data_IF_728682265251
#
_entry.id   IF_728682265251
#
_cell.length_a   1.000
_cell.length_b   1.000
_cell.length_c   1.000
_cell.angle_alpha   90.00
_cell.angle_beta   90.00
_cell.angle_gamma   90.00
#
_symmetry.space_group_name_H-M   'P 1'
#
loop_
_entity.id
_entity.type
_entity.pdbx_description
1 polymer ?
#
# COMPACT_ATOMS: atom_id res chain seq x y z
N UNK A 1 25.40 -11.59 7.23
CA UNK A 1 24.37 -10.60 8.23
C UNK A 1 23.25 -9.91 8.05
N UNK A 2 22.06 -10.96 8.63
CA UNK A 2 20.46 -9.95 8.76
C UNK A 2 21.05 -8.45 9.04
N UNK A 3 20.28 -7.86 8.67
CA UNK A 3 20.18 -6.75 8.99
C UNK A 3 18.93 -7.04 10.36
N UNK A 4 19.73 -6.29 11.82
CA UNK A 4 18.60 -6.23 12.82
C UNK A 4 17.97 -5.59 12.96
N UNK A 5 16.83 -4.98 12.74
CA UNK A 5 16.06 -3.61 12.80
C UNK A 5 16.28 -3.96 14.47
N UNK A 6 16.76 -2.45 14.26
CA UNK A 6 17.46 -1.84 16.13
C UNK A 6 15.69 -0.87 16.37
N UNK A 7 15.28 -1.02 17.51
CA UNK A 7 14.22 -0.46 17.87
C UNK A 7 14.28 1.40 17.55
N UNK A 8 15.49 1.99 17.71
CA UNK A 8 15.61 3.21 17.38
C UNK A 8 15.53 3.69 15.77
N UNK A 9 15.97 2.48 15.05
CA UNK A 9 15.90 2.51 13.42
C UNK A 9 14.01 1.97 12.80
N UNK A 10 13.61 1.26 13.67
CA UNK A 10 12.19 0.93 13.69
C UNK A 10 11.17 2.91 14.12
N UNK A 11 11.46 3.19 14.98
CA UNK A 11 11.29 4.79 15.82
C UNK A 11 10.56 5.48 14.66
N UNK A 12 12.25 5.85 13.78
CA UNK A 12 12.65 6.64 12.68
C UNK A 12 11.69 6.27 11.68
N UNK A 13 11.71 5.43 11.09
CA UNK A 13 10.40 4.48 10.19
C UNK A 13 9.24 5.19 10.52
N UNK A 14 8.83 4.63 11.81
CA UNK A 14 7.23 5.00 11.84
C UNK A 14 7.30 6.54 12.12
N UNK A 15 8.08 7.03 12.51
CA UNK A 15 8.03 8.43 12.64
C UNK A 15 7.53 8.76 11.16
N UNK A 16 8.49 8.24 9.95
CA UNK A 16 8.44 8.51 8.60
C UNK A 16 6.74 8.07 8.24
N UNK A 17 6.34 7.68 8.26
CA UNK A 17 5.32 6.35 8.21
C UNK A 17 4.11 7.26 9.03
N UNK A 18 4.14 7.91 10.06
CA UNK A 18 2.97 8.84 10.35
C UNK A 18 3.09 9.88 9.90
N UNK A 19 4.15 10.82 8.93
CA UNK A 19 4.32 11.81 8.47
C UNK A 19 3.16 12.17 7.35
N UNK A 20 3.03 10.32 6.61
CA UNK A 20 2.45 9.87 5.27
C UNK A 20 1.12 10.03 5.79
N UNK A 21 0.40 9.06 6.79
CA UNK A 21 -0.30 8.65 7.33
C UNK A 21 -1.39 10.04 7.75
N UNK A 22 -0.25 11.28 8.04
CA UNK A 22 -1.29 12.75 8.56
C UNK A 22 -1.24 13.44 7.51
N UNK A 23 -0.60 12.85 6.14
CA UNK A 23 -0.96 13.84 5.09
C UNK A 23 -2.17 14.41 4.86
N UNK A 24 -2.80 15.77 4.57
CA UNK A 24 -3.88 15.96 3.85
C UNK A 24 -5.36 15.74 4.93
N UNK A 25 -4.74 15.71 6.35
CA UNK A 25 -5.43 15.17 7.88
C UNK A 25 -4.85 15.71 9.13
N UNK A 26 -4.06 16.71 8.86
CA UNK A 26 -3.81 17.29 10.04
C UNK A 26 -4.41 18.24 11.12
N UNK A 27 -5.72 18.55 10.37
CA UNK A 27 -6.45 19.16 11.17
C UNK A 27 -7.82 17.87 11.97
N UNK A 28 -7.86 17.16 11.70
CA UNK A 28 -8.03 16.10 12.07
C UNK A 28 -8.07 15.80 13.68
N UNK A 29 -9.70 15.55 13.98
CA UNK A 29 -9.30 15.27 15.61
C UNK A 29 -8.39 14.19 16.11
N UNK A 30 -8.45 12.49 15.71
CA UNK A 30 -8.04 11.64 15.60
C UNK A 30 -6.78 11.96 15.47
N UNK A 31 -6.47 12.03 14.09
CA UNK A 31 -4.69 12.73 14.51
C UNK A 31 -3.88 13.58 15.20
N UNK A 32 -4.40 15.00 15.87
CA UNK A 32 -4.18 15.88 16.52
C UNK A 32 -4.25 14.79 18.07
N UNK A 33 -4.89 13.93 18.51
CA UNK A 33 -4.96 12.92 19.44
C UNK A 33 -4.12 12.02 19.73
N UNK A 34 -3.41 11.51 18.56
CA UNK A 34 -2.68 10.76 18.43
C UNK A 34 -0.82 11.34 18.61
N UNK A 35 -1.08 12.55 17.70
CA UNK A 35 0.16 13.49 17.79
C UNK A 35 0.82 14.14 19.47
N UNK A 36 -0.29 14.52 19.84
CA UNK A 36 -0.05 14.98 21.63
C UNK A 36 1.15 14.19 22.23
N UNK A 37 0.60 12.31 21.75
CA UNK A 37 1.79 11.89 22.56
C UNK A 37 2.73 11.11 21.72
N UNK A 38 3.20 12.05 20.74
CA UNK A 38 3.17 11.31 19.21
C UNK A 38 4.77 10.19 19.70
N UNK A 39 6.16 11.02 20.54
CA UNK A 39 6.66 9.99 21.10
C UNK A 39 6.83 8.75 21.87
N UNK A 40 5.60 8.86 22.76
CA UNK A 40 5.21 7.55 23.54
C UNK A 40 4.49 6.83 22.56
N UNK A 41 3.31 7.18 21.92
CA UNK A 41 2.47 6.36 20.67
C UNK A 41 3.55 5.77 19.99
N UNK A 42 4.97 6.24 19.08
CA UNK A 42 5.43 5.38 18.05
C UNK A 42 6.32 4.25 18.82
N UNK A 43 7.08 4.69 20.32
CA UNK A 43 7.59 3.73 21.20
C UNK A 43 6.88 2.40 21.24
N UNK A 44 5.45 2.60 21.64
CA UNK A 44 4.88 1.29 21.91
C UNK A 44 4.83 0.83 20.78
N UNK A 45 4.07 1.75 19.44
CA UNK A 45 3.93 0.87 18.45
C UNK A 45 5.37 0.00 17.85
N UNK A 46 6.50 0.41 18.24
CA UNK A 46 7.72 -0.21 17.65
C UNK A 46 8.18 -1.39 18.64
N UNK A 47 7.74 -1.48 19.89
CA UNK A 47 7.53 -2.43 20.60
C UNK A 47 6.93 -3.31 20.66
N UNK A 48 5.84 -2.69 20.24
CA UNK A 48 4.88 -4.20 20.08
C UNK A 48 4.94 -4.55 18.53
N UNK A 49 5.47 -4.25 17.72
CA UNK A 49 5.95 -4.83 16.65
C UNK A 49 6.98 -5.40 16.72
N UNK A 50 8.10 -5.29 17.51
CA UNK A 50 9.52 -6.01 17.79
C UNK A 50 8.88 -7.15 18.75
N UNK A 51 8.31 -7.11 19.52
CA UNK A 51 7.54 -8.08 20.55
C UNK A 51 6.48 -9.07 19.39
N UNK A 52 6.39 -8.71 18.17
CA UNK A 52 5.33 -9.85 18.01
C UNK A 52 4.09 -9.51 18.43
N UNK A 53 3.61 -8.42 19.35
CA UNK A 53 2.50 -8.20 20.12
C UNK A 53 1.56 -7.18 19.15
N UNK A 54 1.83 -7.02 18.62
CA UNK A 54 0.74 -6.15 17.68
C UNK A 54 -0.62 -6.38 17.18
N UNK A 55 -1.49 -5.66 17.42
CA UNK A 55 -3.09 -6.06 17.44
C UNK A 55 -3.75 -4.81 17.04
N UNK A 56 -4.29 -4.86 15.44
CA UNK A 56 -5.02 -4.18 14.91
C UNK A 56 -6.33 -3.67 15.71
N UNK A 57 -6.87 -2.35 15.84
CA UNK A 57 -7.49 -2.36 16.84
C UNK A 57 -8.93 -2.12 15.89
N UNK A 58 -10.56 -2.33 16.38
CA UNK A 58 -11.58 -2.77 15.39
C UNK A 58 -11.54 -1.29 14.68
N UNK A 59 -12.00 -1.40 13.26
CA UNK A 59 -12.43 -0.48 12.14
C UNK A 59 -13.67 0.04 12.67
N UNK A 60 -13.14 1.83 12.39
CA UNK A 60 -15.10 2.39 12.26
C UNK A 60 -15.46 2.31 10.83
N UNK A 61 -16.45 1.29 10.83
CA UNK A 61 -17.58 1.21 9.48
C UNK A 61 -18.65 2.37 9.91
N UNK A 62 -18.90 2.80 8.24
CA UNK A 62 -19.65 3.69 7.76
C UNK A 62 -19.92 3.59 6.48
N UNK A 63 -21.32 3.83 6.40
CA UNK A 63 -21.59 4.31 4.98
C UNK A 63 -21.39 5.34 4.06
N UNK A 64 -20.79 5.22 3.31
CA UNK A 64 -21.23 6.17 1.86
C UNK A 64 -22.11 5.87 1.25
N UNK A 65 -22.92 7.13 0.90
CA UNK A 65 -24.42 6.75 -0.03
C UNK A 65 -24.10 7.51 -1.78
N UNK A 66 -23.19 7.75 -1.92
CA UNK A 66 -23.02 8.16 -3.38
C UNK A 66 -21.21 8.12 -3.70
N UNK A 67 -20.76 8.31 -5.07
CA UNK A 67 -22.28 8.01 -6.15
C UNK A 67 -22.68 6.11 -5.86
N UNK A 68 -22.32 5.52 -5.48
CA UNK A 68 -22.78 4.33 -4.97
C UNK A 68 -22.69 4.10 -3.51
N UNK A 69 -23.61 3.19 -2.94
CA UNK A 69 -23.91 3.09 -1.52
C UNK A 69 -22.71 1.95 -1.42
N UNK A 70 -22.15 2.39 -0.02
CA UNK A 70 -21.08 1.15 0.00
C UNK A 70 -20.67 1.46 1.69
N UNK A 71 -20.19 0.30 2.27
CA UNK A 71 -19.69 0.02 3.58
C UNK A 71 -18.50 0.08 3.30
N UNK A 72 -18.04 1.22 3.96
CA UNK A 72 -16.25 1.68 4.17
C UNK A 72 -16.08 1.32 5.73
N UNK A 73 -14.90 0.58 5.77
CA UNK A 73 -14.09 0.10 7.12
C UNK A 73 -12.79 0.72 7.09
N UNK A 74 -12.81 1.85 7.93
CA UNK A 74 -11.69 2.45 8.64
C UNK A 74 -10.67 2.50 9.36
N UNK A 75 -9.85 1.89 9.31
CA UNK A 75 -8.84 1.47 10.35
C UNK A 75 -8.32 2.58 11.05
N UNK A 76 -8.26 2.12 12.63
CA UNK A 76 -7.92 3.58 13.58
C UNK A 76 -6.27 4.33 12.99
N UNK A 77 -6.12 5.69 13.58
CA UNK A 77 -5.13 6.39 12.84
C UNK A 77 -4.14 5.77 13.58
N UNK A 78 -3.76 4.80 14.31
CA UNK A 78 -2.24 4.21 15.00
C UNK A 78 -2.06 2.75 14.08
N UNK A 79 -3.16 2.47 13.68
CA UNK A 79 -2.73 1.04 12.48
C UNK A 79 -2.65 1.58 10.76
N UNK A 80 -3.39 2.62 10.35
CA UNK A 80 -3.06 3.64 9.43
C UNK A 80 -1.41 4.09 9.27
N UNK A 81 -0.84 4.35 10.83
CA UNK A 81 0.93 4.62 10.45
C UNK A 81 1.31 2.61 10.34
N UNK A 82 1.13 1.97 11.02
CA UNK A 82 1.59 0.82 10.63
C UNK A 82 1.36 0.61 9.32
N UNK A 83 -0.07 0.68 8.46
CA UNK A 83 0.10 0.09 7.09
C UNK A 83 1.12 1.04 6.36
N UNK A 84 1.18 2.35 7.01
CA UNK A 84 1.91 3.29 5.93
C UNK A 84 3.31 2.61 6.25
N UNK A 85 4.05 2.61 7.25
CA UNK A 85 5.41 1.64 7.44
C UNK A 85 5.65 0.63 6.50
N UNK A 86 4.44 -0.69 6.38
CA UNK A 86 4.45 -1.36 5.78
C UNK A 86 5.02 -1.08 3.92
N UNK A 87 3.87 -0.11 3.63
CA UNK A 87 3.95 0.35 2.13
C UNK A 87 5.31 1.15 2.29
N UNK A 88 5.34 1.73 2.98
CA UNK A 88 7.20 2.50 2.40
C UNK A 88 8.16 1.18 2.49
N UNK A 89 8.18 0.04 3.24
CA UNK A 89 9.34 -1.02 3.17
C UNK A 89 8.84 -1.60 1.51
N UNK A 90 7.68 -1.77 1.17
CA UNK A 90 7.00 -2.55 -0.27
C UNK A 90 6.76 -2.66 -1.52
N UNK A 91 6.10 -1.02 -1.36
CA UNK A 91 5.57 -0.60 -2.41
C UNK A 91 6.50 -0.46 -3.50
N UNK A 92 7.85 -0.17 -4.08
CA UNK A 92 8.52 -0.03 -4.77
C UNK A 92 8.79 -1.68 -5.13
N UNK A 93 8.92 -2.67 -4.24
CA UNK A 93 9.07 -4.57 -4.88
C UNK A 93 7.55 -4.77 -5.89
N UNK A 94 6.65 -4.24 -5.22
CA UNK A 94 5.89 -4.57 -5.66
C UNK A 94 5.39 -3.85 -7.12
N UNK A 95 5.46 -2.22 -6.98
CA UNK A 95 6.01 -2.09 -7.84
C UNK A 95 6.62 -2.34 -9.58
N UNK A 96 7.55 -3.13 -9.14
CA UNK A 96 8.49 -3.82 -10.24
C UNK A 96 7.95 -5.06 -10.97
N UNK A 97 6.97 -5.41 -9.92
CA UNK A 97 5.69 -6.46 -10.54
C UNK A 97 5.06 -6.32 -11.38
N UNK A 98 4.43 -5.62 -11.37
CA UNK A 98 3.07 -4.32 -12.17
C UNK A 98 3.24 -4.72 -13.75
N UNK A 99 2.26 -4.90 -14.57
CA UNK A 99 2.39 -4.40 -15.89
C UNK A 99 2.76 -3.49 -16.14
N UNK A 100 3.13 -2.63 -17.43
CA UNK A 100 3.89 -1.17 -17.70
C UNK A 100 2.30 -0.19 -17.34
N UNK A 101 1.30 -0.45 -18.42
CA UNK A 101 -0.06 -0.11 -18.17
C UNK A 101 -0.38 0.01 -17.12
N UNK A 102 -0.34 0.09 -15.86
CA UNK A 102 -0.80 -0.24 -14.39
C UNK A 102 -0.62 1.07 -13.91
N UNK A 103 -1.74 1.72 -13.73
CA UNK A 103 -1.55 3.41 -13.18
C UNK A 103 -2.61 3.72 -12.19
N UNK A 104 -2.84 3.06 -11.64
CA UNK A 104 -3.72 3.21 -10.26
C UNK A 104 -2.93 3.07 -9.16
N UNK A 105 -2.56 3.76 -8.11
CA UNK A 105 -1.97 3.60 -7.01
C UNK A 105 -0.27 4.18 -7.35
N UNK A 106 -0.03 4.32 -8.28
CA UNK A 106 1.33 4.47 -8.36
C UNK A 106 1.85 6.11 -8.96
N UNK A 107 2.87 6.45 -7.93
CA UNK A 107 3.77 7.57 -8.10
C UNK A 107 4.05 8.19 -9.14
N UNK A 108 3.21 9.32 -9.98
CA UNK A 108 3.14 10.20 -11.44
C UNK A 108 2.48 9.28 -12.59
N UNK A 109 1.76 8.67 -12.08
CA UNK A 109 0.57 7.95 -13.01
C UNK A 109 -0.80 8.00 -12.18
N UNK A 110 -1.45 8.54 -13.08
CA UNK A 110 -2.60 8.98 -12.66
C UNK A 110 -4.04 8.73 -13.81
N UNK A 111 -5.49 9.42 -13.32
CA UNK A 111 -6.05 8.69 -14.72
C UNK A 111 -5.61 9.58 -16.09
N UNK A 112 -5.35 10.74 -16.08
CA UNK A 112 -4.51 10.95 -17.07
C UNK A 112 -3.76 10.31 -17.99
N UNK A 113 -2.83 9.78 -16.78
CA UNK A 113 -1.82 8.71 -17.68
C UNK A 113 -2.50 7.11 -18.14
N UNK A 114 -3.80 6.79 -17.67
CA UNK A 114 -4.29 5.96 -17.75
C UNK A 114 -5.22 5.92 -19.55
N UNK A 115 -5.89 7.63 -19.41
CA UNK A 115 -6.39 7.66 -20.58
C UNK A 115 -5.43 7.72 -21.91
N UNK A 116 -4.29 8.57 -21.87
CA UNK A 116 -3.29 8.71 -23.03
C UNK A 116 -2.79 6.87 -23.32
N UNK A 117 -2.04 5.99 -22.31
CA UNK A 117 -1.98 4.99 -22.74
C UNK A 117 -3.40 4.06 -23.54
N UNK A 118 -4.32 4.01 -23.17
CA UNK A 118 -5.92 3.69 -23.62
C UNK A 118 -5.79 3.98 -25.01
N UNK A 119 -5.44 5.42 -25.03
CA UNK A 119 -5.61 6.21 -26.90
C UNK A 119 -4.64 5.56 -27.47
N UNK A 120 -2.96 5.46 -26.81
CA UNK A 120 -2.14 5.15 -27.99
C UNK A 120 -2.46 3.68 -28.32
N UNK A 121 -2.95 2.28 -27.09
CA UNK A 121 -3.11 1.16 -28.03
C UNK A 121 -4.25 1.59 -29.04
N UNK A 122 -5.43 2.28 -28.73
CA UNK A 122 -6.45 2.36 -29.87
C UNK A 122 -6.13 2.45 -30.73
N UNK A 123 -4.95 3.75 -31.21
CA UNK A 123 -4.44 3.88 -32.32
C UNK A 123 -3.33 3.14 -32.87
N UNK A 124 -2.96 2.44 -32.32
CA UNK A 124 -1.60 1.01 -32.97
C UNK A 124 -2.97 -0.12 -33.28
N UNK A 125 -3.64 -0.44 -32.87
CA UNK A 125 -5.09 -1.51 -32.97
C UNK A 125 -5.85 -1.43 -33.72
N UNK A 126 -5.85 -0.06 -33.93
CA UNK A 126 -7.23 0.39 -35.00
C UNK A 126 -6.61 1.10 -36.00
N UNK A 127 -5.07 1.36 -36.78
CA UNK A 127 -4.05 1.16 -37.53
C UNK A 127 -4.63 2.89 -37.95
N UNK A 128 -4.40 3.94 -36.77
CA UNK A 128 -5.01 5.27 -36.92
C UNK A 128 -6.27 5.26 -37.36
N UNK A 129 -7.56 4.33 -36.71
CA UNK A 129 -8.83 4.33 -36.95
C UNK A 129 -9.36 3.85 -38.28
N UNK A 130 -8.02 2.96 -38.67
CA UNK A 130 -8.37 2.83 -40.61
C UNK A 130 -9.48 1.22 -40.01
N UNK A 131 -9.28 0.80 -38.88
CA UNK A 131 -10.31 -0.64 -38.97
C UNK A 131 -10.72 -0.42 -37.82
N UNK A 132 -11.55 -1.38 -37.12
CA UNK A 132 -12.61 -1.26 -36.16
C UNK A 132 -11.83 -1.58 -34.85
N UNK A 133 -11.51 -1.39 -34.00
CA UNK A 133 -10.88 -1.71 -32.65
C UNK A 133 -11.96 -2.11 -31.81
N UNK A 134 -12.10 -3.27 -30.30
CA UNK A 134 -12.80 -3.63 -29.74
C UNK A 134 -11.98 -3.23 -28.28
N UNK A 135 -13.12 -2.41 -27.41
CA UNK A 135 -12.32 -2.20 -26.30
C UNK A 135 -13.11 -2.93 -24.96
N UNK A 136 -12.83 -4.28 -24.30
CA UNK A 136 -13.62 -5.27 -23.27
C UNK A 136 -12.96 -4.21 -21.91
N UNK A 137 -14.21 -4.01 -20.89
CA UNK A 137 -13.88 -3.28 -20.37
C UNK A 137 -14.52 -4.34 -19.14
N UNK A 138 -13.42 -4.80 -17.91
CA UNK A 138 -13.92 -5.50 -17.25
C UNK A 138 -13.85 -5.31 -15.44
N UNK A 139 -14.52 -5.47 -14.66
CA UNK A 139 -14.23 -5.50 -13.19
C UNK A 139 -14.79 -6.52 -12.32
N UNK A 140 -14.19 -6.51 -11.51
CA UNK A 140 -14.50 -7.38 -9.64
C UNK A 140 -15.47 -7.20 -9.34
N UNK A 141 -16.72 -7.76 -9.30
CA UNK A 141 -18.21 -7.55 -8.12
C UNK A 141 -17.22 -7.72 -6.90
N UNK A 142 -17.65 -6.39 -6.12
CA UNK A 142 -17.18 -6.82 -4.42
C UNK A 142 -15.75 -7.15 -4.46
N UNK A 143 -14.73 -6.96 -5.20
CA UNK A 143 -13.15 -7.53 -5.31
C UNK A 143 -12.66 -6.90 -3.26
N UNK A 144 -12.96 -6.15 -2.59
CA UNK A 144 -12.38 -6.25 -1.16
C UNK A 144 -13.17 -7.45 -0.44
N UNK A 145 -14.27 -7.35 -0.91
CA UNK A 145 -15.13 -8.49 0.14
C UNK A 145 -15.28 -10.30 0.16
N UNK A 146 -14.35 -10.10 -1.06
CA UNK A 146 -14.25 -11.53 -1.40
C UNK A 146 -13.01 -12.00 -1.84
N UNK A 147 -11.83 -11.56 -0.92
CA UNK A 147 -10.33 -11.59 -1.28
C UNK A 147 -10.05 -13.10 -0.15
N UNK A 148 -9.69 -13.96 -0.53
CA UNK A 148 -9.34 -14.98 0.58
C UNK A 148 -7.91 -14.76 1.07
N UNK A 149 -7.97 -14.22 1.96
CA UNK A 149 -6.75 -13.65 3.51
C UNK A 149 -5.66 -14.56 3.01
N UNK A 150 -6.00 -15.50 3.08
CA UNK A 150 -4.81 -16.75 3.37
C UNK A 150 -3.94 -16.57 1.50
N UNK A 151 -4.69 -16.99 0.30
CA UNK A 151 -4.03 -16.91 -0.55
C UNK A 151 -3.33 -15.70 -0.92
N UNK A 152 -3.53 -14.60 -0.23
CA UNK A 152 -3.19 -13.09 -0.40
C UNK A 152 -2.01 -13.59 -0.04
N UNK A 153 -2.09 -13.49 1.51
CA UNK A 153 -0.70 -13.48 2.53
C UNK A 153 0.20 -14.49 1.88
N UNK A 154 0.01 -15.40 1.41
CA UNK A 154 0.66 -16.64 0.50
C UNK A 154 1.77 -16.02 -0.71
N UNK A 155 1.13 -15.15 -1.55
CA UNK A 155 1.17 -14.30 -2.79
C UNK A 155 2.05 -13.39 -2.27
N UNK A 156 1.98 -12.97 -1.09
CA UNK A 156 2.69 -11.24 -1.12
C UNK A 156 3.81 -12.09 -0.25
N UNK A 157 3.70 -13.15 0.83
CA UNK A 157 4.77 -13.83 1.36
C UNK A 157 6.07 -14.28 0.21
N UNK A 158 5.83 -15.06 -0.76
CA UNK A 158 6.12 -15.49 -2.22
C UNK A 158 6.92 -14.51 -2.84
N UNK A 159 6.12 -13.81 -3.16
CA UNK A 159 7.12 -12.06 -3.95
C UNK A 159 8.01 -11.34 -2.93
N UNK A 160 8.07 -11.53 -2.05
CA UNK A 160 8.88 -11.05 -0.73
C UNK A 160 9.96 -11.69 -0.82
N UNK A 161 9.57 -13.39 -0.38
CA UNK A 161 10.89 -13.82 -0.61
C UNK A 161 11.72 -14.02 -1.97
N UNK A 162 11.16 -14.65 -2.83
CA UNK A 162 11.66 -14.13 -4.16
C UNK A 162 12.55 -12.68 -4.94
N UNK A 163 12.17 -11.57 -4.23
CA UNK A 163 12.65 -10.48 -4.24
C UNK A 163 14.01 -10.67 -3.01
N UNK A 164 13.63 -11.15 -2.09
CA UNK A 164 14.77 -10.73 -1.42
C UNK A 164 15.99 -11.44 -1.51
N UNK A 165 15.59 -12.81 -2.42
CA UNK A 165 16.79 -13.38 -2.78
C UNK A 165 17.31 -12.60 -3.60
N UNK A 166 16.66 -12.32 -5.04
CA UNK A 166 17.39 -11.46 -6.16
C UNK A 166 18.21 -10.24 -5.29
N UNK A 167 17.79 -9.51 -4.41
CA UNK A 167 18.62 -8.74 -3.91
C UNK A 167 19.76 -8.69 -3.07
N UNK A 168 19.80 -9.96 -2.80
CA UNK A 168 20.99 -10.77 -1.91
C UNK A 168 21.92 -10.73 -2.85
N UNK A 169 21.46 -11.70 -4.00
CA UNK A 169 22.48 -12.39 -5.59
C UNK A 169 23.08 -11.05 -6.33
N UNK A 170 22.38 -9.74 -6.04
CA UNK A 170 23.02 -8.43 -6.44
C UNK A 170 23.20 -7.69 -5.46
N UNK A 171 23.75 -8.01 -3.88
CA UNK A 171 24.72 -7.00 -3.54
C UNK A 171 24.00 -5.78 -2.96
N UNK A 172 22.73 -5.81 -2.95
CA UNK A 172 21.70 -5.13 -2.42
C UNK A 172 21.49 -6.23 -1.09
N UNK A 173 21.66 -5.75 0.01
CA UNK A 173 21.01 -6.07 1.54
C UNK A 173 19.18 -5.04 1.23
N UNK A 174 18.99 -6.23 1.95
CA UNK A 174 17.30 -6.37 2.37
C UNK A 174 17.08 -6.85 3.92
N UNK A 175 16.71 -5.39 4.00
CA UNK A 175 16.86 -4.67 5.97
C UNK A 175 16.30 -5.64 6.61
N UNK A 176 14.99 -6.65 5.74
CA UNK A 176 13.88 -7.04 6.63
C UNK A 176 13.29 -8.70 6.13
N UNK A 177 14.76 -9.54 6.49
CA UNK A 177 14.20 -11.12 6.35
C UNK A 177 14.48 -11.62 7.88
N UNK A 178 14.11 -11.40 8.20
CA UNK A 178 13.21 -12.47 9.38
C UNK A 178 12.09 -12.08 10.63
#
# INVERSE_FOLDING_TARGET
>A
MAYKLTRKALILDLHAAFQCAKRHKSNKPYVRYFERNLTKNLEHLADDLLNHTYKPEPSTVFIVERPKKREVFAAQFRDRVVHHLYYNYTHELFERTFVADTYSCIQGRGTHYGIERLKEHILKESHNYQRDCYVMKMDKRGYFMHIDRQILLDIVMKTLHKMSNHRIAHGHKLTWAN
#
